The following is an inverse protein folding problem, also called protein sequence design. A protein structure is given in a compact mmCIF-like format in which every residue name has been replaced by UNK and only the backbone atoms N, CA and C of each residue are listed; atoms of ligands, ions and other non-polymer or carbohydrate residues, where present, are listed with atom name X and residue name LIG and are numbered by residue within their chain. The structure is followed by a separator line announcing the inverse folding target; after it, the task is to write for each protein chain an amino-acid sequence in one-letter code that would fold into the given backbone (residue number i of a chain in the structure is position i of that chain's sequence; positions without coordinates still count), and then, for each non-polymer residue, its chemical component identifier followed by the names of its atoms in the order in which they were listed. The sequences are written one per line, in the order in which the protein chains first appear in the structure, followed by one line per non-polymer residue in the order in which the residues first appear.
data_IF_119184062239
#
_entry.id   IF_119184062239
#
_cell.length_a   1.000
_cell.length_b   1.000
_cell.length_c   1.000
_cell.angle_alpha   90.00
_cell.angle_beta   90.00
_cell.angle_gamma   90.00
#
_symmetry.space_group_name_H-M   'P 1'
#
loop_
_entity.id
_entity.type
_entity.pdbx_description
1 polymer ?
#
# COMPACT_ATOMS: atom_id res chain seq x y z
N UNK A 1 21.76 3.43 -19.72
CA UNK A 1 22.39 2.21 -18.52
C UNK A 1 20.86 2.62 -16.98
N UNK A 2 20.09 1.54 -17.04
CA UNK A 2 18.39 1.95 -16.27
C UNK A 2 19.24 1.47 -14.66
N UNK A 3 19.07 2.75 -14.03
CA UNK A 3 19.83 2.55 -12.57
C UNK A 3 18.74 1.80 -11.84
N UNK A 4 19.17 0.69 -11.73
CA UNK A 4 18.84 0.00 -11.38
C UNK A 4 17.72 0.16 -9.77
N UNK A 5 16.37 0.33 -10.10
CA UNK A 5 15.66 1.35 -8.68
C UNK A 5 15.97 -0.16 -8.09
N UNK A 6 16.01 0.60 -6.93
CA UNK A 6 16.27 -0.92 -5.54
C UNK A 6 14.86 -0.03 -4.70
N UNK A 7 14.04 -0.58 -3.88
CA UNK A 7 13.34 -0.41 -3.52
C UNK A 7 13.12 -1.01 -1.86
N UNK A 8 12.73 0.17 -0.52
CA UNK A 8 12.72 -1.32 0.42
C UNK A 8 11.61 -2.33 0.18
N UNK A 9 11.63 -2.84 1.29
CA UNK A 9 11.28 -4.09 1.05
C UNK A 9 9.60 -3.83 1.49
N UNK A 10 9.29 -3.12 2.81
CA UNK A 10 7.96 -2.49 3.03
C UNK A 10 7.46 -1.97 2.13
N UNK A 11 8.10 -1.53 1.21
CA UNK A 11 7.21 -0.37 0.15
C UNK A 11 6.93 -1.24 -0.79
N UNK A 12 7.91 -2.05 -1.10
CA UNK A 12 7.47 -3.46 -2.05
C UNK A 12 6.49 -4.11 -1.82
N UNK A 13 6.54 -4.65 -0.86
CA UNK A 13 5.37 -5.78 -0.27
C UNK A 13 4.12 -4.77 -0.60
N UNK A 14 4.25 -3.29 -0.24
CA UNK A 14 2.97 -2.52 0.17
C UNK A 14 2.47 -2.06 -1.77
N UNK A 15 3.23 -1.51 -2.13
CA UNK A 15 2.78 -2.06 -3.79
C UNK A 15 2.37 -2.75 -4.47
N UNK A 16 2.38 -4.09 -3.88
CA UNK A 16 2.10 -5.18 -3.78
C UNK A 16 0.31 -5.23 -3.60
N UNK A 17 0.02 -4.45 -2.93
CA UNK A 17 -1.20 -4.13 -2.67
C UNK A 17 -1.46 -5.57 -1.46
N UNK A 18 -0.68 -6.34 -1.15
CA UNK A 18 -0.67 -6.81 -0.32
C UNK A 18 -1.58 -6.53 1.47
N UNK A 19 -0.41 -5.46 1.56
CA UNK A 19 -1.14 -4.54 2.97
C UNK A 19 -0.32 -3.47 2.97
N UNK A 20 -0.61 -2.94 4.32
CA UNK A 20 0.08 -0.81 4.56
C UNK A 20 1.94 -1.39 4.60
N UNK A 21 2.35 -0.70 4.55
CA UNK A 21 4.17 -0.68 4.66
C UNK A 21 4.33 -0.93 6.25
N UNK A 22 3.76 -0.37 7.17
CA UNK A 22 3.61 -0.96 8.93
C UNK A 22 3.31 -2.26 8.59
N UNK A 23 2.02 -2.57 8.21
CA UNK A 23 2.29 -4.42 8.32
C UNK A 23 3.38 -5.08 7.31
N UNK A 24 3.65 -4.43 6.51
CA UNK A 24 4.83 -4.92 5.74
C UNK A 24 6.23 -5.19 6.71
N UNK A 25 5.90 -4.17 7.64
CA UNK A 25 7.35 -4.11 8.35
C UNK A 25 7.27 -5.06 9.38
N UNK A 26 6.13 -5.50 9.88
CA UNK A 26 5.74 -6.43 11.34
C UNK A 26 5.60 -7.58 10.64
N UNK A 27 5.37 -7.87 9.42
CA UNK A 27 5.73 -9.13 8.83
C UNK A 27 7.28 -9.54 8.84
N UNK A 28 8.00 -8.89 8.36
CA UNK A 28 9.12 -9.09 8.07
C UNK A 28 10.29 -8.81 9.79
N UNK A 29 9.53 -7.90 10.87
CA UNK A 29 9.98 -8.38 12.10
C UNK A 29 9.45 -10.26 12.87
N UNK A 30 8.46 -9.93 12.23
CA UNK A 30 8.16 -11.55 12.59
C UNK A 30 8.73 -12.48 12.10
N UNK A 31 9.43 -12.45 10.87
CA UNK A 31 10.45 -13.20 10.05
C UNK A 31 9.56 -14.03 9.13
N UNK A 32 8.45 -13.85 8.43
CA UNK A 32 7.65 -14.16 7.82
C UNK A 32 7.89 -13.58 6.10
N UNK A 33 8.94 -12.91 6.04
CA UNK A 33 9.21 -12.34 4.82
C UNK A 33 10.35 -12.82 4.22
N UNK A 34 10.95 -13.24 2.87
CA UNK A 34 11.92 -13.79 2.29
C UNK A 34 12.49 -13.22 1.18
N UNK A 35 13.37 -13.30 0.74
CA UNK A 35 14.04 -12.23 -0.46
C UNK A 35 15.14 -13.35 -1.35
N UNK A 36 14.85 -14.17 -2.43
CA UNK A 36 15.19 -15.45 -2.97
C UNK A 36 15.58 -16.55 -2.07
N UNK A 37 14.75 -16.75 -1.09
CA UNK A 37 15.33 -17.98 -0.03
C UNK A 37 16.12 -17.29 1.05
N UNK A 38 15.99 -15.83 1.41
CA UNK A 38 16.78 -15.66 2.93
C UNK A 38 15.82 -14.83 3.69
N UNK A 39 15.58 -15.18 4.80
CA UNK A 39 14.54 -14.23 5.39
C UNK A 39 14.93 -12.75 5.36
N UNK A 40 14.39 -12.05 5.65
CA UNK A 40 14.43 -10.17 5.00
C UNK A 40 14.96 -10.21 6.45
N UNK A 41 15.01 -8.65 6.46
CA UNK A 41 15.30 -7.50 7.87
C UNK A 41 14.59 -6.60 7.41
N UNK A 42 14.53 -5.57 8.36
CA UNK A 42 13.97 -4.35 8.42
C UNK A 42 14.90 -3.38 7.41
N UNK A 43 14.12 -2.61 6.37
CA UNK A 43 15.76 -1.56 5.95
C UNK A 43 15.86 -2.54 4.50
N UNK A 44 15.65 -3.71 4.00
CA UNK A 44 16.10 -4.03 3.34
C UNK A 44 16.05 -4.36 1.89
N UNK A 45 16.84 -3.76 0.89
CA UNK A 45 16.21 -3.66 -0.66
C UNK A 45 15.76 -4.30 -1.38
N UNK A 46 14.71 -4.45 -2.13
CA UNK A 46 14.83 -5.28 -3.34
C UNK A 46 14.64 -4.59 -4.73
N UNK A 47 15.16 -5.02 -5.52
CA UNK A 47 15.35 -5.33 -7.01
C UNK A 47 13.85 -5.85 -7.96
N UNK A 48 13.30 -5.44 -8.79
CA UNK A 48 12.23 -6.03 -10.03
C UNK A 48 12.72 -7.48 -9.94
N UNK A 49 14.15 -7.96 -9.66
CA UNK A 49 14.62 -8.78 -10.39
C UNK A 49 14.45 -10.20 -9.07
N UNK A 50 14.15 -9.04 -7.80
CA UNK A 50 14.04 -10.16 -6.65
C UNK A 50 12.96 -11.72 -6.29
N UNK A 51 12.76 -12.49 -5.64
CA UNK A 51 11.96 -12.80 -5.57
C UNK A 51 11.29 -12.63 -3.65
N UNK A 52 10.32 -11.95 -3.46
CA UNK A 52 9.61 -11.74 -2.49
C UNK A 52 8.63 -12.77 -2.15
N UNK A 53 8.53 -13.53 -0.77
CA UNK A 53 7.28 -14.00 -0.32
C UNK A 53 6.97 -13.33 0.65
N UNK A 54 5.90 -13.68 1.06
CA UNK A 54 5.13 -13.30 3.01
C UNK A 54 4.59 -14.30 3.02
N UNK A 55 4.23 -15.03 4.13
CA UNK A 55 3.56 -15.77 4.61
C UNK A 55 3.88 -17.18 3.74
N UNK A 56 5.05 -17.45 2.57
CA UNK A 56 5.08 -18.49 2.17
C UNK A 56 4.46 -18.59 0.91
N UNK A 57 3.67 -16.97 0.44
CA UNK A 57 2.48 -16.64 -1.10
C UNK A 57 3.86 -15.67 -1.59
N UNK A 58 4.64 -16.02 -3.12
CA UNK A 58 5.01 -15.03 -4.01
C UNK A 58 3.88 -13.95 -4.19
N UNK A 59 5.01 -12.55 -3.91
CA UNK A 59 4.38 -11.57 -4.88
C UNK A 59 5.14 -11.24 -5.49
N UNK A 60 4.46 -10.32 -7.00
CA UNK A 60 4.91 -9.59 -7.75
C UNK A 60 4.89 -8.01 -7.55
N UNK A 61 5.83 -7.74 -8.28
CA UNK A 61 5.57 -5.89 -8.28
C UNK A 61 4.57 -5.77 -9.22
N UNK A 62 3.80 -4.60 -8.57
CA UNK A 62 3.05 -3.67 -9.18
C UNK A 62 2.85 -3.24 -10.75
N UNK A 63 1.74 -3.56 -11.75
CA UNK A 63 2.64 -3.33 -13.05
C UNK A 63 1.84 -1.80 -13.42
N UNK A 64 2.39 -0.61 -14.51
CA UNK A 64 1.96 0.88 -14.22
C UNK A 64 0.48 0.47 -15.00
N UNK A 65 0.36 -0.42 -15.33
CA UNK A 65 -1.50 -0.67 -15.42
C UNK A 65 -2.33 -0.88 -14.67
N UNK A 66 -1.70 -1.04 -13.62
CA UNK A 66 -2.49 -1.29 -12.01
C UNK A 66 -2.65 0.08 -11.12
N UNK A 67 -1.98 0.76 -12.06
CA UNK A 67 -1.96 1.89 -11.50
C UNK A 67 -3.49 3.06 -11.01
N UNK A 68 -4.05 3.00 -9.71
CA UNK A 68 -5.44 3.45 -9.49
C UNK A 68 -5.67 5.15 -9.42
N UNK A 69 -6.29 6.00 -9.86
CA UNK A 69 -5.82 7.87 -9.57
C UNK A 69 -7.57 7.98 -9.27
N UNK A 70 -8.00 7.95 -8.57
CA UNK A 70 -9.25 8.62 -7.91
C UNK A 70 -9.59 9.92 -7.95
N UNK A 71 -10.61 10.58 -8.89
CA UNK A 71 -10.71 11.73 -7.96
C UNK A 71 -12.20 11.97 -7.03
N UNK A 72 -12.51 12.15 -6.12
CA UNK A 72 -13.57 11.80 -5.48
C UNK A 72 -13.83 13.60 -4.54
N UNK A 73 -15.16 14.04 -5.11
CA UNK A 73 -15.68 15.06 -4.10
C UNK A 73 -16.22 14.28 -2.73
N UNK A 74 -15.57 14.37 -1.84
CA UNK A 74 -15.36 13.94 -0.46
C UNK A 74 -16.89 14.52 0.73
N UNK A 75 -17.78 13.95 0.70
CA UNK A 75 -18.89 14.97 1.58
C UNK A 75 -18.26 14.86 2.87
N UNK A 76 -19.34 16.11 3.63
CA UNK A 76 -19.20 16.09 4.76
C UNK A 76 -19.94 14.66 5.86
N UNK A 77 -18.91 14.18 6.97
CA UNK A 77 -19.33 13.07 7.35
C UNK A 77 -18.30 11.95 7.16
N UNK A 78 -17.84 11.57 6.14
CA UNK A 78 -16.92 10.96 5.82
C UNK A 78 -15.14 10.99 6.35
N UNK A 79 -14.58 10.10 7.13
CA UNK A 79 -13.32 10.61 7.45
C UNK A 79 -12.30 9.92 6.40
N UNK A 80 -11.50 10.99 6.37
CA UNK A 80 -10.14 10.46 5.74
C UNK A 80 -9.11 9.72 6.24
N UNK A 81 -9.76 8.31 6.29
CA UNK A 81 -8.57 7.15 7.09
C UNK A 81 -8.81 5.76 6.38
N UNK A 82 -7.60 5.42 6.22
CA UNK A 82 -7.97 3.59 5.91
C UNK A 82 -7.79 2.47 7.39
N UNK A 83 -8.48 2.90 8.28
CA UNK A 83 -8.43 2.28 10.11
C UNK A 83 -10.06 1.84 9.61
N UNK A 84 -9.57 0.41 9.86
CA UNK A 84 -11.16 -0.31 9.44
C UNK A 84 -11.55 0.05 10.99
N UNK A 85 -11.85 0.80 12.16
CA UNK A 85 -12.47 0.59 12.99
C UNK A 85 -13.36 1.86 13.02
N UNK A 86 -13.18 2.68 12.08
CA UNK A 86 -13.82 4.23 11.82
C UNK A 86 -14.56 3.76 10.49
N UNK A 87 -15.81 3.65 11.17
CA UNK A 87 -17.52 2.87 10.30
C UNK A 87 -17.49 4.31 9.31
N UNK A 88 -17.23 5.46 9.21
CA UNK A 88 -17.30 6.46 7.72
C UNK A 88 -16.32 6.35 7.15
N UNK A 89 -14.91 5.64 6.98
CA UNK A 89 -13.44 5.86 6.75
C UNK A 89 -14.05 5.63 4.71
N UNK A 90 -12.95 6.64 4.47
CA UNK A 90 -13.14 6.93 2.84
C UNK A 90 -12.86 5.66 2.29
N UNK A 91 -12.42 4.23 2.42
CA UNK A 91 -12.15 3.87 1.73
C UNK A 91 -13.00 2.99 1.39
N UNK A 92 -13.85 2.33 3.23
CA UNK A 92 -15.04 2.03 2.60
C UNK A 92 -16.23 2.38 1.91
N UNK A 93 -16.29 4.17 2.05
CA UNK A 93 -16.90 5.00 1.08
C UNK A 93 -17.36 4.33 -0.12
N UNK A 94 -15.77 4.90 -0.75
CA UNK A 94 -15.41 4.31 -2.20
C UNK A 94 -15.34 3.18 -2.47
N UNK A 95 -15.47 2.27 -1.48
CA UNK A 95 -15.99 0.74 -1.85
C UNK A 95 -15.04 0.19 -3.35
N UNK A 96 -13.59 0.37 -3.43
CA UNK A 96 -13.03 -0.14 -4.28
C UNK A 96 -12.42 -1.37 -4.38
N UNK A 97 -12.59 -2.29 -6.01
CA UNK A 97 -11.92 -3.70 -5.29
C UNK A 97 -10.69 -3.65 -5.14
N UNK A 98 -9.89 -3.04 -5.33
CA UNK A 98 -8.50 -2.59 -5.02
C UNK A 98 -8.33 -2.14 -3.93
N UNK A 99 -7.00 -2.30 -3.43
CA UNK A 99 -6.93 -1.09 -2.01
C UNK A 99 -5.82 -0.25 -2.72
N UNK A 100 -6.78 1.14 -1.82
CA UNK A 100 -6.58 2.32 -1.74
C UNK A 100 -6.57 2.84 -0.77
N UNK A 101 -5.26 4.26 -0.84
CA UNK A 101 -5.70 5.17 0.31
C UNK A 101 -5.61 6.61 -0.53
N UNK A 102 -6.38 7.57 0.74
CA UNK A 102 -6.20 8.84 0.27
C UNK A 102 -5.31 9.78 0.26
N UNK A 103 -5.20 10.73 -0.88
CA UNK A 103 -3.95 11.52 -1.02
C UNK A 103 -3.71 12.87 0.09
N UNK A 104 -3.47 13.21 1.13
CA UNK A 104 -3.80 14.08 1.85
C UNK A 104 -4.72 13.66 2.82
N UNK A 105 -5.57 14.57 3.35
CA UNK A 105 -6.83 14.52 4.03
C UNK A 105 -7.53 15.85 3.89
N UNK A 106 -8.93 15.54 4.33
CA UNK A 106 -9.93 16.57 4.74
C UNK A 106 -10.42 16.06 5.92
N UNK A 107 -11.22 17.31 6.37
CA UNK A 107 -11.50 16.68 8.51
C UNK A 107 -12.87 16.41 7.91
N UNK A 108 -13.27 15.90 9.09
CA UNK A 108 -14.77 15.10 8.97
C UNK A 108 -15.89 16.08 8.25
N UNK A 109 -15.67 17.44 9.13
CA UNK A 109 -16.96 18.25 8.52
C UNK A 109 -16.37 18.94 7.56
N UNK A 110 -15.29 19.00 6.58
CA UNK A 110 -15.17 19.20 5.44
C UNK A 110 -15.65 18.60 4.47
N UNK A 111 -15.57 19.23 3.60
CA UNK A 111 -15.89 18.63 2.23
C UNK A 111 -15.35 18.67 0.98
N UNK A 112 -14.97 18.16 -0.50
CA UNK A 112 -14.35 18.59 -1.93
C UNK A 112 -13.83 17.54 -2.15
N UNK A 113 -12.66 18.11 -3.14
CA UNK A 113 -11.59 17.09 -3.97
C UNK A 113 -10.87 16.42 -2.86
N UNK A 114 -10.68 15.43 -2.93
CA UNK A 114 -9.54 14.77 -2.52
C UNK A 114 -9.18 13.14 -3.08
N UNK A 115 -8.38 13.17 -3.72
CA UNK A 115 -7.36 12.46 -4.59
C UNK A 115 -7.22 10.87 -3.88
N UNK A 116 -7.76 9.76 -4.39
CA UNK A 116 -7.43 8.02 -3.48
C UNK A 116 -6.25 7.82 -4.89
N UNK A 117 -5.20 6.90 -4.49
CA UNK A 117 -4.34 5.92 -5.19
C UNK A 117 -4.72 4.76 -4.35
N UNK A 118 -3.60 4.00 -4.98
CA UNK A 118 -3.07 2.04 -4.90
C UNK A 118 -1.12 2.63 -4.85
N UNK A 119 -0.75 4.07 -5.07
CA UNK A 119 0.30 3.99 -5.27
C UNK A 119 0.88 4.96 -3.79
N UNK A 120 1.94 4.76 -3.50
CA UNK A 120 2.51 5.31 -2.20
C UNK A 120 3.86 5.34 -1.65
#
# INVERSE_FOLDING_TARGET
MSLRKSTRINKYISESGLCSRREADRFVEQGNVWINGRRATTGDQVTAADRVKVNGQAIEPQEEEDLILIALNKPVGIVSTTEKAEKDNIVDFVQHAVRIFPIGRLDKDSQGLILLTNNG
#
